data_IF_381838346650
#
_entry.id   IF_381838346650
#
_cell.length_a   1.000
_cell.length_b   1.000
_cell.length_c   1.000
_cell.angle_alpha   90.00
_cell.angle_beta   90.00
_cell.angle_gamma   90.00
#
_symmetry.space_group_name_H-M   'P 1'
#
loop_
_entity.id
_entity.type
_entity.pdbx_description
1 polymer ?
#
# COMPACT_ATOMS: atom_id res chain seq x y z
N UNK A 1 -16.32 -23.85 0.35
CA UNK A 1 -15.62 -22.40 -0.13
C UNK A 1 -17.25 -21.73 -0.22
N UNK A 2 -16.77 -20.22 0.06
CA UNK A 2 -18.11 -19.34 -1.15
C UNK A 2 -17.87 -18.83 -1.97
N UNK A 3 -18.76 -18.39 -2.46
CA UNK A 3 -18.23 -17.84 -3.99
C UNK A 3 -17.29 -17.07 -4.25
N UNK A 4 -18.05 -15.99 -2.70
CA UNK A 4 -17.37 -14.70 -2.67
C UNK A 4 -15.82 -14.60 -2.32
N UNK A 5 -15.19 -15.94 -1.76
CA UNK A 5 -14.06 -16.33 -1.35
C UNK A 5 -13.27 -16.70 -2.68
N UNK A 6 -13.95 -17.49 -3.69
CA UNK A 6 -13.29 -17.26 -5.31
C UNK A 6 -13.05 -16.32 -6.27
N UNK A 7 -14.34 -15.53 -5.99
CA UNK A 7 -14.19 -13.98 -6.53
C UNK A 7 -13.08 -13.30 -6.22
N UNK A 8 -12.97 -13.23 -4.84
CA UNK A 8 -11.85 -12.47 -4.06
C UNK A 8 -10.76 -12.59 -4.61
N UNK A 9 -10.45 -14.25 -4.86
CA UNK A 9 -9.34 -15.02 -5.42
C UNK A 9 -8.97 -14.72 -6.89
N UNK A 10 -10.22 -14.72 -7.80
CA UNK A 10 -9.64 -14.41 -9.12
C UNK A 10 -9.38 -12.95 -9.39
N UNK A 11 -10.18 -12.04 -8.58
CA UNK A 11 -9.60 -10.60 -8.78
C UNK A 11 -8.61 -10.37 -8.07
N UNK A 12 -7.74 -11.12 -7.33
CA UNK A 12 -6.33 -10.91 -6.30
C UNK A 12 -5.54 -11.70 -7.92
N UNK A 13 -5.73 -12.44 -8.53
CA UNK A 13 -4.92 -13.38 -9.43
C UNK A 13 -4.82 -12.17 -10.64
N UNK A 14 -5.75 -11.75 -11.23
CA UNK A 14 -6.03 -10.46 -12.11
C UNK A 14 -5.38 -9.45 -11.71
N UNK A 15 -5.30 -8.93 -10.98
CA UNK A 15 -4.92 -7.64 -10.53
C UNK A 15 -3.67 -8.04 -10.28
N UNK A 16 -2.62 -9.13 -9.81
CA UNK A 16 -1.42 -9.20 -9.70
C UNK A 16 -0.67 -9.47 -11.41
N UNK A 17 -2.04 -10.31 -12.61
CA UNK A 17 -1.15 -10.32 -13.43
C UNK A 17 -1.16 -8.94 -14.34
N UNK A 18 -2.49 -8.11 -14.09
CA UNK A 18 -1.96 -6.92 -14.61
C UNK A 18 -1.18 -6.11 -14.15
N UNK A 19 -0.66 -6.23 -12.66
CA UNK A 19 0.45 -5.17 -12.38
C UNK A 19 1.63 -5.36 -12.89
N UNK A 20 1.66 -6.43 -13.15
CA UNK A 20 2.87 -7.04 -14.06
C UNK A 20 3.25 -6.58 -15.28
N UNK A 21 2.58 -6.23 -15.74
CA UNK A 21 2.49 -5.36 -16.84
C UNK A 21 1.94 -3.82 -17.18
N UNK A 22 1.86 -3.00 -16.26
CA UNK A 22 1.48 -1.96 -16.05
C UNK A 22 3.28 -1.40 -16.18
N UNK A 23 3.46 -0.58 -16.50
CA UNK A 23 5.01 0.13 -16.49
C UNK A 23 5.33 0.97 -14.92
N UNK A 24 6.46 0.75 -14.60
CA UNK A 24 7.07 0.93 -13.51
C UNK A 24 6.40 2.62 -12.54
N UNK A 25 6.39 2.98 -14.05
CA UNK A 25 6.00 4.87 -13.39
C UNK A 25 4.67 4.81 -13.01
N UNK A 26 3.74 3.94 -13.67
CA UNK A 26 2.21 3.96 -13.25
C UNK A 26 2.06 3.26 -11.92
N UNK A 27 2.79 2.05 -12.03
CA UNK A 27 2.85 1.50 -10.51
C UNK A 27 3.00 2.68 -9.11
N UNK A 28 4.39 3.16 -9.34
CA UNK A 28 4.74 4.13 -8.23
C UNK A 28 3.52 4.78 -7.88
N UNK A 29 3.01 5.61 -9.39
CA UNK A 29 1.61 6.69 -9.38
C UNK A 29 0.67 5.56 -8.43
N UNK A 30 0.41 4.40 -8.45
CA UNK A 30 -0.20 3.44 -8.26
C UNK A 30 -0.24 3.69 -6.47
N UNK A 31 0.39 3.06 -6.35
CA UNK A 31 1.30 3.15 -4.51
C UNK A 31 1.27 4.01 -4.27
N UNK A 32 0.54 5.56 -5.14
CA UNK A 32 1.12 7.08 -4.19
C UNK A 32 -0.70 7.60 -3.82
N UNK A 33 -1.24 7.05 -4.81
CA UNK A 33 -3.02 7.53 -4.53
C UNK A 33 -3.16 6.36 -3.77
N UNK A 34 -2.97 4.93 -4.02
CA UNK A 34 -3.42 3.76 -2.52
C UNK A 34 -3.11 4.42 -1.48
N UNK A 35 -1.79 4.96 -0.89
CA UNK A 35 -1.21 5.29 0.29
C UNK A 35 -1.96 6.32 1.19
N UNK A 36 -2.44 7.70 -0.17
CA UNK A 36 -3.09 8.85 0.08
C UNK A 36 -4.55 8.39 0.44
N UNK A 37 -5.30 7.61 -0.19
CA UNK A 37 -6.91 6.66 -0.23
C UNK A 37 -7.02 6.16 1.35
N UNK A 38 -5.60 5.31 1.61
CA UNK A 38 -5.64 4.58 2.93
C UNK A 38 -5.62 5.36 4.16
N UNK A 39 -4.65 6.50 4.05
CA UNK A 39 -4.34 7.70 5.11
C UNK A 39 -5.41 8.35 5.21
N UNK A 40 -6.75 8.91 3.95
CA UNK A 40 -7.62 9.63 4.14
C UNK A 40 -8.64 8.47 4.85
N UNK A 41 -8.57 7.19 4.29
CA UNK A 41 -9.43 6.34 5.47
C UNK A 41 -9.54 5.92 6.68
N UNK A 42 -8.19 5.96 7.28
CA UNK A 42 -7.84 5.66 8.68
C UNK A 42 -7.84 7.12 9.32
N UNK A 43 -7.82 8.15 8.96
CA UNK A 43 -8.22 9.83 9.37
C UNK A 43 -9.77 9.63 9.83
N UNK A 44 -10.47 9.59 8.42
CA UNK A 44 -12.27 9.79 8.51
C UNK A 44 -12.63 8.38 9.42
N UNK A 45 -11.84 7.89 9.91
CA UNK A 45 -12.26 6.73 10.73
C UNK A 45 -11.93 7.07 12.26
N UNK A 46 -10.90 7.60 12.14
CA UNK A 46 -10.36 8.12 13.51
C UNK A 46 -11.29 9.36 14.23
N UNK A 47 -11.98 10.41 13.01
CA UNK A 47 -12.09 11.40 14.00
C UNK A 47 -13.80 11.22 13.77
N UNK A 48 -14.34 10.37 12.81
CA UNK A 48 -15.63 10.02 13.20
C UNK A 48 -15.90 9.14 14.67
N UNK A 49 -14.95 8.07 14.98
CA UNK A 49 -14.32 7.53 16.17
C UNK A 49 -15.38 8.59 17.46
N UNK A 50 -14.71 9.13 17.75
CA UNK A 50 -15.86 9.57 19.34
C UNK A 50 -17.15 10.46 18.54
N UNK A 51 -17.19 10.48 17.28
CA UNK A 51 -18.54 10.62 17.06
C UNK A 51 -19.59 9.78 17.20
N UNK A 52 -19.69 8.66 17.40
CA UNK A 52 -20.43 7.73 16.88
C UNK A 52 -21.15 6.82 18.75
N UNK A 53 -22.22 6.46 18.88
CA UNK A 53 -22.27 6.72 20.01
C UNK A 53 -22.63 4.75 20.62
N UNK A 54 -22.05 4.17 19.69
CA UNK A 54 -22.11 2.70 19.48
C UNK A 54 -21.04 2.02 19.70
N UNK A 55 -20.86 1.05 20.57
CA UNK A 55 -19.51 0.70 21.08
C UNK A 55 -19.37 -0.59 19.88
N UNK A 56 -19.71 -0.94 19.51
CA UNK A 56 -19.72 -2.30 18.10
C UNK A 56 -18.91 -1.19 17.17
N UNK A 57 -19.41 -0.37 16.87
CA UNK A 57 -18.92 0.88 15.39
C UNK A 57 -17.85 1.24 16.05
N UNK A 58 -17.59 1.81 16.57
CA UNK A 58 -16.23 2.41 17.38
C UNK A 58 -15.13 1.33 17.65
N UNK A 59 -15.46 -0.09 17.89
CA UNK A 59 -14.73 -0.91 17.81
C UNK A 59 -14.32 -1.18 16.33
N UNK A 60 -15.07 -1.41 15.01
CA UNK A 60 -14.54 -1.35 13.90
C UNK A 60 -13.96 -0.22 13.52
N UNK A 61 -14.52 1.43 13.86
CA UNK A 61 -13.82 2.24 13.07
C UNK A 61 -12.32 2.27 13.74
N UNK A 62 -11.97 1.71 14.83
CA UNK A 62 -10.65 2.08 15.34
C UNK A 62 -9.99 0.72 14.25
N UNK A 63 -10.36 -0.77 14.23
CA UNK A 63 -9.78 -1.65 13.53
C UNK A 63 -9.40 -0.88 12.06
N UNK A 64 -10.83 -0.26 11.58
CA UNK A 64 -10.10 0.34 10.43
C UNK A 64 -9.18 1.43 10.51
N UNK A 65 -9.11 1.88 11.48
CA UNK A 65 -7.74 3.68 11.38
C UNK A 65 -6.54 2.36 11.74
N UNK A 66 -6.07 1.49 12.51
CA UNK A 66 -5.15 0.81 12.38
C UNK A 66 -5.00 0.22 11.32
N UNK A 67 -5.81 -0.67 10.37
CA UNK A 67 -5.32 -1.49 9.29
C UNK A 67 -4.92 -0.25 8.19
N UNK A 68 -5.77 0.25 8.29
CA UNK A 68 -5.44 1.56 7.14
C UNK A 68 -3.80 2.10 7.25
N UNK A 69 -3.57 2.71 8.68
CA UNK A 69 -2.58 3.41 9.09
C UNK A 69 -1.46 1.91 8.43
N UNK A 70 -1.59 0.86 9.20
CA UNK A 70 -0.35 -0.42 9.17
C UNK A 70 -0.15 -0.29 7.31
N UNK A 71 -1.26 -0.54 6.48
CA UNK A 71 -0.97 -0.77 4.82
C UNK A 71 -0.36 0.02 4.66
N UNK A 72 -1.23 1.39 5.08
CA UNK A 72 -0.36 2.82 4.40
C UNK A 72 0.63 2.91 4.72
N UNK A 73 1.67 2.59 5.98
CA UNK A 73 3.33 2.04 6.07
C UNK A 73 4.03 1.20 5.38
N UNK A 74 3.36 0.15 5.11
CA UNK A 74 3.62 -0.99 4.31
C UNK A 74 4.00 -0.58 2.68
N UNK A 75 2.57 -0.07 2.57
CA UNK A 75 2.75 0.24 0.85
C UNK A 75 3.47 1.56 0.89
N UNK A 76 3.77 2.55 1.90
CA UNK A 76 5.03 3.80 1.50
C UNK A 76 6.14 2.85 1.39
N UNK A 77 6.69 2.20 1.80
CA UNK A 77 7.86 1.14 2.46
C UNK A 77 8.24 0.71 0.60
N UNK A 78 6.95 -0.36 -0.13
CA UNK A 78 6.91 -0.46 -1.74
C UNK A 78 7.03 0.66 -2.31
N UNK A 79 6.40 1.78 -2.23
CA UNK A 79 6.80 2.83 -3.36
C UNK A 79 7.68 3.49 -3.10
N UNK A 80 8.71 3.66 -1.47
CA UNK A 80 9.89 3.63 -1.69
C UNK A 80 11.08 3.21 -2.66
N UNK A 81 10.72 1.78 -2.41
CA UNK A 81 11.99 1.14 -3.17
C UNK A 81 11.17 1.14 -4.58
N UNK A 82 10.66 1.06 -5.15
CA UNK A 82 9.70 1.90 -6.48
C UNK A 82 10.64 2.77 -6.81
N UNK A 83 10.24 3.83 -6.36
CA UNK A 83 10.85 4.98 -6.89
C UNK A 83 12.46 4.85 -6.74
N UNK A 84 13.20 4.36 -5.69
CA UNK A 84 15.04 4.20 -5.83
C UNK A 84 14.93 3.57 -7.30
N UNK A 85 14.24 2.06 -7.51
CA UNK A 85 14.74 1.78 -8.78
C UNK A 85 14.09 2.61 -9.84
N UNK A 86 13.70 3.05 -9.68
CA UNK A 86 12.58 4.14 -11.38
C UNK A 86 13.91 5.61 -11.23
N UNK A 87 14.45 5.56 -9.97
CA UNK A 87 15.53 6.46 -10.84
C UNK A 87 17.56 6.16 -10.45
N UNK A 88 16.97 4.70 -10.45
CA UNK A 88 18.45 4.23 -10.67
C UNK A 88 18.59 4.34 -11.74
N UNK A 89 17.36 3.08 -12.81
CA UNK A 89 17.03 2.98 -14.51
C UNK A 89 17.23 4.44 -14.76
N UNK A 90 16.96 5.67 -14.31
CA UNK A 90 17.03 7.05 -14.82
C UNK A 90 18.51 7.75 -15.04
N UNK A 91 19.45 6.38 -14.13
CA UNK A 91 20.75 7.36 -14.07
C UNK A 91 20.98 8.58 -13.03
N UNK A 92 19.56 8.75 -12.31
CA UNK A 92 19.79 9.90 -11.21
C UNK A 92 20.05 9.71 -9.83
N UNK A 93 20.53 7.82 -9.31
CA UNK A 93 21.13 7.83 -8.53
C UNK A 93 21.96 6.13 -8.89
N UNK A 94 23.32 7.22 -8.15
CA UNK A 94 24.52 6.07 -8.44
C UNK A 94 23.66 4.87 -7.45
N UNK A 95 24.63 3.95 -7.88
CA UNK A 95 24.07 2.55 -6.91
C UNK A 95 25.11 2.50 -5.73
N UNK A 96 24.58 2.09 -4.54
CA UNK A 96 24.77 2.09 -3.35
C UNK A 96 26.17 1.73 -3.43
N UNK A 97 27.21 2.14 -2.46
CA UNK A 97 28.69 1.58 -2.66
C UNK A 97 29.05 0.02 -2.06
N UNK A 98 28.96 -0.90 -3.34
CA UNK A 98 29.09 -2.63 -2.95
C UNK A 98 30.25 -2.16 -2.14
N UNK A 99 29.59 -2.59 -0.91
CA UNK A 99 30.58 -2.94 0.44
C UNK A 99 31.17 -4.27 -0.73
N UNK A 100 32.99 -4.44 -0.62
CA UNK A 100 33.11 -5.07 -1.25
C UNK A 100 33.47 -5.74 -0.20
N UNK A 101 33.44 -6.63 0.86
CA UNK A 101 33.76 -7.54 2.02
C UNK A 101 35.01 -8.14 1.42
N UNK A 102 35.63 -7.81 2.06
CA UNK A 102 36.81 -8.08 2.09
C UNK A 102 37.72 -9.25 1.91
N UNK A 103 39.24 -9.34 1.40
CA UNK A 103 39.70 -10.84 1.05
C UNK A 103 39.68 -11.64 2.42
#
# INVERSE_FOLDING_TARGET
MSASLIFALLALLAFGFVFRVVSVEERRNFFRVLVALLLVVGLVAYFVHPLVPNEEVKYVLDLTAIVAFLLSVLFLLAYIKLDQKVRMEKGELHPPPRKKGGK
#
